data_IF_279838041602
#
_entry.id   IF_279838041602
#
_cell.length_a   1.000
_cell.length_b   1.000
_cell.length_c   1.000
_cell.angle_alpha   90.00
_cell.angle_beta   90.00
_cell.angle_gamma   90.00
#
_symmetry.space_group_name_H-M   'P 1'
#
loop_
_entity.id
_entity.type
_entity.pdbx_description
1 polymer ?
#
# COMPACT_ATOMS: atom_id res chain seq x y z
N UNK A 1 10.12 9.81 30.26
CA UNK A 1 10.65 10.22 28.99
C UNK A 1 10.86 9.51 27.71
N UNK A 2 9.89 10.15 26.65
CA UNK A 2 9.45 9.11 25.35
C UNK A 2 11.09 9.18 24.52
N UNK A 3 11.44 8.05 24.53
CA UNK A 3 12.77 7.51 23.60
C UNK A 3 12.31 8.22 22.31
N UNK A 4 11.99 8.80 21.92
CA UNK A 4 11.66 9.89 20.73
C UNK A 4 11.76 11.34 20.90
N UNK A 5 12.20 11.52 21.91
CA UNK A 5 12.03 13.19 22.19
C UNK A 5 13.21 13.67 21.85
N UNK A 6 14.47 13.06 22.26
CA UNK A 6 15.88 13.61 22.25
C UNK A 6 16.18 13.46 21.12
N UNK A 7 16.14 12.61 19.83
CA UNK A 7 16.59 12.30 18.70
C UNK A 7 16.24 12.95 17.48
N UNK A 8 17.44 13.13 17.12
CA UNK A 8 17.39 14.21 15.41
C UNK A 8 16.81 13.23 14.86
N UNK A 9 15.61 13.00 14.11
CA UNK A 9 14.70 12.65 13.47
C UNK A 9 14.81 13.42 11.81
N UNK A 10 15.25 12.90 10.81
CA UNK A 10 15.24 13.32 9.46
C UNK A 10 14.46 12.21 8.60
N UNK A 11 13.05 13.27 7.94
CA UNK A 11 12.73 12.23 7.02
C UNK A 11 13.09 12.80 5.18
N UNK A 12 13.40 11.86 4.77
CA UNK A 12 13.24 11.81 3.18
C UNK A 12 11.79 11.52 2.53
N UNK A 13 11.31 12.39 1.53
CA UNK A 13 10.14 12.00 0.91
C UNK A 13 10.87 11.74 -0.21
N UNK A 14 11.06 10.03 -0.50
CA UNK A 14 11.08 8.89 -1.66
C UNK A 14 9.58 9.42 -3.22
N UNK A 15 9.73 10.28 -3.54
CA UNK A 15 8.54 10.54 -4.78
C UNK A 15 9.25 10.30 -5.95
N UNK A 16 9.99 11.59 -6.15
CA UNK A 16 10.83 11.41 -7.71
C UNK A 16 12.12 11.78 -7.95
N UNK A 17 12.92 11.65 -8.98
CA UNK A 17 14.20 11.29 -9.52
C UNK A 17 14.01 12.26 -10.52
N UNK A 18 14.86 13.33 -10.73
CA UNK A 18 15.00 13.83 -12.35
C UNK A 18 16.41 13.41 -12.69
N UNK A 19 16.50 12.42 -13.80
CA UNK A 19 18.02 12.25 -14.20
C UNK A 19 17.98 13.56 -15.26
N UNK A 20 19.29 13.44 -16.35
CA UNK A 20 19.29 14.29 -17.92
C UNK A 20 18.30 13.41 -18.82
N UNK A 21 17.93 12.25 -18.72
CA UNK A 21 17.01 11.77 -19.80
C UNK A 21 15.54 11.37 -19.57
N UNK A 22 15.43 11.13 -17.88
CA UNK A 22 13.77 10.91 -17.72
C UNK A 22 13.49 11.25 -16.24
N UNK A 23 12.43 11.22 -16.03
CA UNK A 23 11.69 11.21 -14.44
C UNK A 23 11.40 9.91 -14.26
N UNK A 24 12.06 9.90 -12.79
CA UNK A 24 11.73 8.49 -12.34
C UNK A 24 11.09 8.88 -10.96
N UNK A 25 9.67 8.03 -10.76
CA UNK A 25 8.75 8.10 -9.75
C UNK A 25 8.70 6.82 -9.33
N UNK A 26 8.95 6.67 -7.92
CA UNK A 26 8.75 5.63 -6.82
C UNK A 26 7.20 6.07 -6.31
N UNK A 27 6.11 4.80 -6.49
CA UNK A 27 4.97 4.40 -5.54
C UNK A 27 5.71 3.81 -4.08
N UNK A 28 6.84 3.32 -3.68
CA UNK A 28 7.23 2.68 -2.76
C UNK A 28 8.69 3.13 -2.21
N UNK A 29 9.16 3.16 -1.18
CA UNK A 29 11.00 3.24 -1.30
C UNK A 29 11.68 1.71 -1.48
N UNK A 30 10.92 0.66 -1.61
CA UNK A 30 11.24 -0.58 -2.18
C UNK A 30 11.29 -0.82 -3.53
N UNK A 31 11.45 0.69 -4.10
CA UNK A 31 11.48 -0.03 -5.78
C UNK A 31 12.61 1.40 -5.71
N UNK A 32 13.30 1.56 -4.82
CA UNK A 32 14.14 2.87 -5.18
C UNK A 32 15.53 1.72 -5.08
N UNK A 33 16.28 1.94 -5.96
CA UNK A 33 17.60 1.29 -6.19
C UNK A 33 18.83 1.98 -4.71
N UNK A 34 19.48 1.07 -4.36
CA UNK A 34 20.39 1.77 -3.22
C UNK A 34 21.37 2.58 -3.64
N UNK A 35 21.33 3.11 -5.22
CA UNK A 35 22.12 3.97 -5.73
C UNK A 35 21.78 5.18 -5.92
N UNK A 36 20.58 5.44 -5.86
CA UNK A 36 19.40 6.36 -5.69
C UNK A 36 19.50 6.96 -4.08
N UNK A 37 19.89 6.27 -2.99
CA UNK A 37 19.32 6.44 -1.59
C UNK A 37 20.48 7.95 -1.32
N UNK A 38 21.93 7.92 -1.79
CA UNK A 38 22.34 9.19 -1.14
C UNK A 38 21.88 10.61 -2.31
N UNK A 39 20.76 10.23 -3.13
CA UNK A 39 20.17 11.53 -3.62
C UNK A 39 18.60 12.46 -2.74
N UNK A 40 18.11 10.75 -1.86
CA UNK A 40 17.43 11.39 -1.36
C UNK A 40 17.70 11.89 0.42
N UNK A 41 18.95 11.28 0.57
CA UNK A 41 19.46 11.86 2.06
C UNK A 41 19.57 13.25 1.79
N UNK A 42 20.17 13.49 1.10
CA UNK A 42 20.79 15.43 0.51
C UNK A 42 19.16 16.25 0.60
N UNK A 43 18.33 15.18 0.64
CA UNK A 43 16.72 16.08 0.51
C UNK A 43 16.16 15.89 2.09
N UNK A 44 16.87 15.31 2.99
CA UNK A 44 15.98 15.29 4.22
C UNK A 44 15.84 16.86 5.08
N UNK A 45 14.61 16.29 5.16
CA UNK A 45 14.35 17.19 6.43
C UNK A 45 14.12 16.86 8.00
N UNK A 46 14.69 17.99 9.02
CA UNK A 46 14.62 17.74 10.08
C UNK A 46 13.49 18.48 10.48
N UNK A 47 12.36 17.21 11.52
CA UNK A 47 11.23 17.49 11.84
C UNK A 47 11.81 17.92 13.55
N UNK A 48 11.08 19.03 13.96
CA UNK A 48 10.74 19.90 14.97
C UNK A 48 10.20 19.15 16.08
N UNK A 49 10.36 19.45 17.93
CA UNK A 49 9.69 18.46 18.50
C UNK A 49 8.06 19.07 18.97
N UNK A 50 7.74 19.53 18.56
CA UNK A 50 6.44 19.73 17.91
C UNK A 50 5.69 18.59 17.39
N UNK A 51 6.07 18.79 15.78
CA UNK A 51 6.04 17.35 14.99
C UNK A 51 6.23 16.25 15.22
N UNK A 52 7.33 16.39 16.49
CA UNK A 52 7.43 14.75 16.90
C UNK A 52 6.59 14.36 17.76
N UNK A 53 5.99 15.18 18.23
CA UNK A 53 4.64 14.86 19.47
C UNK A 53 3.29 14.88 18.76
N UNK A 54 3.22 15.52 17.66
CA UNK A 54 2.14 15.43 16.89
C UNK A 54 1.72 13.78 16.35
N UNK A 55 3.02 13.38 15.50
CA UNK A 55 2.77 11.68 15.34
C UNK A 55 2.77 10.87 16.32
N UNK A 56 3.40 11.06 17.46
CA UNK A 56 3.41 10.15 18.69
C UNK A 56 2.06 9.90 18.97
N UNK A 57 1.16 11.01 19.40
CA UNK A 57 -0.32 11.56 19.63
C UNK A 57 -1.23 10.49 18.43
N UNK A 58 -0.40 10.95 17.43
CA UNK A 58 -1.66 10.14 16.05
C UNK A 58 -1.13 8.48 16.60
N UNK A 59 0.04 8.73 16.54
CA UNK A 59 0.23 7.02 16.37
C UNK A 59 -0.21 6.22 18.15
N UNK A 60 -0.24 7.25 18.89
CA UNK A 60 -0.44 6.46 20.32
C UNK A 60 -2.57 5.81 20.20
N UNK A 61 -2.83 7.16 19.18
CA UNK A 61 -4.43 6.60 18.76
C UNK A 61 -4.48 5.59 18.32
N UNK A 62 -4.10 5.53 17.13
CA UNK A 62 -3.80 3.96 16.24
C UNK A 62 -3.76 2.91 16.59
N UNK A 63 -2.28 3.33 17.71
CA UNK A 63 -2.06 1.64 18.72
C UNK A 63 -3.48 1.54 19.43
N UNK A 64 -4.01 2.16 20.39
CA UNK A 64 -5.26 2.04 21.15
C UNK A 64 -5.98 1.31 20.71
N UNK A 65 -6.63 1.83 19.16
CA UNK A 65 -7.46 1.51 18.11
C UNK A 65 -7.11 -0.12 17.86
N UNK A 66 -6.15 -0.26 17.99
CA UNK A 66 -5.77 -1.84 17.76
C UNK A 66 -6.24 -2.29 16.41
N UNK A 67 -6.92 -1.79 15.31
CA UNK A 67 -7.20 -2.65 14.10
C UNK A 67 -6.64 -3.17 13.16
N UNK A 68 -7.03 -3.81 13.12
CA UNK A 68 -6.10 -5.11 11.59
C UNK A 68 -5.74 -4.03 10.61
N UNK A 69 -6.24 -3.34 10.12
CA UNK A 69 -6.02 -2.81 9.04
C UNK A 69 -6.41 -1.26 9.02
N UNK A 70 -5.20 -0.22 8.42
CA UNK A 70 -5.37 0.95 8.55
C UNK A 70 -5.07 1.68 6.81
N UNK A 71 -5.78 2.65 6.28
CA UNK A 71 -5.60 3.37 5.46
C UNK A 71 -5.50 4.49 5.29
N UNK A 72 -4.60 5.95 4.34
CA UNK A 72 -4.50 6.79 4.20
C UNK A 72 -5.82 7.11 3.61
N UNK A 73 -6.32 8.14 4.25
CA UNK A 73 -8.22 8.63 3.58
C UNK A 73 -7.67 10.02 3.73
N UNK A 74 -7.40 10.61 2.61
CA UNK A 74 -7.27 11.95 2.03
C UNK A 74 -5.64 12.05 3.26
N UNK A 75 -5.18 13.12 3.62
CA UNK A 75 -3.98 13.15 4.51
C UNK A 75 -3.76 12.77 5.91
N UNK A 76 -4.65 11.78 6.25
CA UNK A 76 -5.05 10.67 7.40
C UNK A 76 -4.93 9.20 7.34
N UNK A 77 -4.11 8.74 8.48
CA UNK A 77 -3.86 7.33 8.19
C UNK A 77 -5.02 7.11 9.59
N UNK A 78 -5.97 5.86 9.04
CA UNK A 78 -6.77 5.90 10.11
C UNK A 78 -7.08 4.13 9.63
N UNK A 79 -8.21 3.69 10.93
CA UNK A 79 -7.93 2.66 11.04
C UNK A 79 -9.83 2.22 10.48
N UNK A 80 -9.45 1.08 9.09
CA UNK A 80 -10.78 0.79 8.55
C UNK A 80 -11.23 -0.69 8.80
N UNK A 81 -11.87 -0.91 8.49
CA UNK A 81 -12.82 -2.49 8.31
C UNK A 81 -11.86 -3.55 7.14
N UNK A 82 -12.21 -4.68 7.35
CA UNK A 82 -10.93 -5.52 6.40
C UNK A 82 -11.56 -5.55 4.73
N UNK A 83 -12.80 -5.20 5.00
CA UNK A 83 -13.50 -4.99 3.36
C UNK A 83 -13.58 -3.15 2.55
N UNK A 84 -12.73 -2.55 3.56
CA UNK A 84 -12.33 -1.35 2.90
C UNK A 84 -12.13 -1.25 1.61
N UNK A 85 -10.75 -2.13 0.95
CA UNK A 85 -10.30 -1.83 -0.08
C UNK A 85 -10.89 -2.73 -0.81
N UNK A 86 -12.57 -3.55 -0.49
CA UNK A 86 -13.24 -4.61 -1.74
C UNK A 86 -13.72 -3.93 -3.10
N UNK A 87 -14.11 -2.60 -2.76
CA UNK A 87 -14.86 -1.68 -3.45
C UNK A 87 -13.84 -1.44 -4.67
N UNK A 88 -12.62 -1.14 -4.42
CA UNK A 88 -11.15 -0.75 -5.73
C UNK A 88 -11.08 -1.99 -5.90
N UNK A 89 -10.77 -2.82 -5.42
CA UNK A 89 -10.66 -4.57 -5.82
C UNK A 89 -11.64 -5.04 -7.01
N UNK A 90 -13.14 -5.05 -6.61
CA UNK A 90 -14.42 -5.05 -7.31
C UNK A 90 -14.01 -4.19 -8.83
N UNK A 91 -13.77 -2.80 -9.13
CA UNK A 91 -13.43 -2.50 -10.02
C UNK A 91 -13.02 -2.73 -11.04
N UNK A 92 -11.85 -3.55 -10.63
CA UNK A 92 -10.94 -4.41 -11.44
C UNK A 92 -11.36 -5.40 -12.24
N UNK A 93 -12.61 -6.15 -11.21
CA UNK A 93 -13.09 -7.53 -11.85
C UNK A 93 -14.29 -7.51 -12.74
N UNK A 94 -14.41 -7.84 -14.07
CA UNK A 94 -15.51 -7.98 -15.01
C UNK A 94 -16.25 -9.28 -14.21
N UNK A 95 -17.66 -9.49 -15.44
CA UNK A 95 -18.23 -10.77 -15.20
C UNK A 95 -18.03 -11.59 -15.74
N UNK A 96 -16.59 -11.48 -17.00
CA UNK A 96 -16.01 -12.45 -17.79
C UNK A 96 -15.12 -12.78 -16.93
N UNK A 97 -14.66 -14.35 -17.48
CA UNK A 97 -12.95 -14.42 -16.75
C UNK A 97 -11.77 -13.45 -17.60
N UNK A 98 -11.06 -13.43 -16.93
CA UNK A 98 -9.80 -12.49 -16.85
C UNK A 98 -8.81 -13.70 -15.99
N UNK A 99 -7.21 -13.21 -16.66
CA UNK A 99 -6.38 -13.30 -15.40
C UNK A 99 -6.00 -12.68 -14.15
N UNK A 100 -5.98 -13.81 -13.29
CA UNK A 100 -6.13 -13.63 -12.17
C UNK A 100 -4.66 -12.05 -11.56
N UNK A 101 -3.80 -12.31 -12.34
CA UNK A 101 -2.38 -11.44 -12.06
C UNK A 101 -3.01 -10.01 -12.95
N UNK A 102 -3.30 -10.06 -13.95
CA UNK A 102 -3.92 -8.32 -14.89
C UNK A 102 -4.80 -8.01 -13.71
N UNK A 103 -5.72 -8.82 -12.84
CA UNK A 103 -6.40 -7.82 -11.88
C UNK A 103 -5.68 -7.07 -11.00
N UNK A 104 -4.86 -7.90 -10.31
CA UNK A 104 -3.73 -7.60 -9.06
C UNK A 104 -3.79 -6.98 -9.76
N UNK A 105 -2.62 -6.33 -10.71
CA UNK A 105 -1.19 -5.63 -11.36
C UNK A 105 -2.78 -4.46 -11.80
N UNK A 106 -3.76 -4.52 -12.16
CA UNK A 106 -4.47 -3.16 -12.26
C UNK A 106 -5.24 -2.21 -11.07
N UNK A 107 -5.42 -3.57 -9.92
CA UNK A 107 -5.23 -2.77 -8.71
C UNK A 107 -4.45 -2.04 -7.87
N UNK A 108 -3.01 -2.61 -7.83
CA UNK A 108 -1.82 -1.81 -7.81
C UNK A 108 -1.93 -0.82 -8.62
N UNK A 109 -2.31 -0.23 -9.59
CA UNK A 109 -2.12 0.86 -10.60
C UNK A 109 -3.27 2.05 -9.55
N UNK A 110 -4.12 1.62 -8.74
CA UNK A 110 -4.94 2.54 -8.07
C UNK A 110 -4.71 3.42 -6.94
N UNK A 111 -4.55 4.58 -7.21
CA UNK A 111 -4.23 5.83 -6.37
C UNK A 111 -4.40 5.46 -4.72
N UNK A 112 -6.05 4.58 -5.03
CA UNK A 112 -6.51 4.44 -3.55
C UNK A 112 -6.05 3.65 -2.74
N UNK A 113 -5.84 2.58 -3.39
CA UNK A 113 -4.96 0.81 -2.93
C UNK A 113 -3.91 1.65 -2.37
N UNK A 114 -2.67 1.54 -2.55
CA UNK A 114 -1.49 2.06 -1.91
C UNK A 114 -0.52 0.76 -1.22
N UNK A 115 -1.30 -0.70 -1.51
CA UNK A 115 -1.20 -2.00 -1.26
C UNK A 115 -0.41 -2.59 -2.11
N UNK A 116 0.58 -3.91 -1.60
CA UNK A 116 0.87 -4.53 -2.64
C UNK A 116 0.13 -5.84 -2.76
N UNK A 117 0.78 -6.26 -4.30
CA UNK A 117 -0.01 -8.02 -4.27
C UNK A 117 -0.79 -8.77 -3.50
N UNK A 118 0.48 -8.94 -2.40
CA UNK A 118 0.02 -10.70 -1.67
C UNK A 118 -1.29 -9.84 -0.97
N UNK A 119 -1.61 -8.55 -0.33
CA UNK A 119 -2.72 -8.08 0.45
C UNK A 119 -3.63 -8.65 -0.50
N UNK A 120 -4.01 -7.94 -1.97
CA UNK A 120 -4.58 -7.88 -3.01
C UNK A 120 -5.07 -9.43 -2.97
N UNK A 121 -4.13 -10.07 -3.60
CA UNK A 121 -4.31 -11.36 -3.68
C UNK A 121 -5.17 -12.17 -1.95
N UNK A 122 -4.86 -12.12 -1.13
CA UNK A 122 -5.14 -12.20 0.39
C UNK A 122 -6.94 -11.84 0.45
N UNK A 123 -7.27 -10.69 -0.40
CA UNK A 123 -8.28 -10.13 0.00
C UNK A 123 -9.10 -10.83 -1.43
N UNK A 124 -8.66 -11.05 -2.10
CA UNK A 124 -9.83 -12.27 -3.95
C UNK A 124 -10.15 -13.41 -2.61
N UNK A 125 -8.96 -13.88 -1.87
CA UNK A 125 -9.49 -15.38 -1.69
C UNK A 125 -10.42 -15.57 -0.65
N UNK A 126 -10.96 -14.08 0.30
CA UNK A 126 -11.48 -14.05 1.37
C UNK A 126 -13.27 -13.77 0.16
N UNK A 127 -12.89 -12.90 -0.51
CA UNK A 127 -13.91 -12.85 -1.73
C UNK A 127 -14.29 -13.87 -1.89
N UNK A 128 -13.74 -14.80 -2.35
CA UNK A 128 -14.20 -16.23 -3.02
C UNK A 128 -14.50 -16.96 -2.31
N UNK A 129 -14.40 -17.26 -0.71
CA UNK A 129 -14.85 -18.47 0.25
C UNK A 129 -16.41 -17.54 0.39
N UNK A 130 -16.34 -15.96 0.17
CA UNK A 130 -17.92 -15.38 0.32
C UNK A 130 -18.64 -15.83 -0.58
N UNK A 131 -18.15 -16.02 -2.03
CA UNK A 131 -19.00 -15.92 -3.29
C UNK A 131 -19.37 -14.62 -3.82
N UNK A 132 -18.08 -13.72 -3.51
CA UNK A 132 -18.72 -12.51 -3.91
C UNK A 132 -17.86 -12.44 -5.83
N UNK A 133 -16.65 -13.31 -5.73
CA UNK A 133 -16.09 -13.69 -6.81
C UNK A 133 -15.91 -14.99 -7.13
N UNK A 134 -15.33 -15.67 -8.44
CA UNK A 134 -15.07 -17.17 -8.60
C UNK A 134 -13.67 -16.88 -8.90
N UNK A 135 -12.89 -17.90 -8.66
CA UNK A 135 -11.13 -17.88 -8.85
C UNK A 135 -11.18 -19.42 -9.68
N UNK A 136 -10.76 -19.72 -10.75
CA UNK A 136 -10.48 -21.02 -11.25
C UNK A 136 -8.99 -20.87 -11.82
N UNK A 137 -8.61 -22.26 -12.07
CA UNK A 137 -6.79 -22.45 -12.41
C UNK A 137 -6.28 -23.60 -12.08
N UNK A 138 -5.31 -23.56 -12.25
CA UNK A 138 -4.39 -25.00 -11.94
C UNK A 138 -3.88 -24.77 -10.41
N UNK A 139 -3.73 -26.03 -9.59
CA UNK A 139 -3.34 -26.18 -8.38
C UNK A 139 -2.08 -25.45 -7.98
N UNK A 140 -2.01 -24.21 -7.97
CA UNK A 140 -0.63 -23.51 -7.90
C UNK A 140 -0.42 -21.96 -7.08
N UNK A 141 0.63 -21.69 -6.98
CA UNK A 141 0.31 -20.50 -6.42
C UNK A 141 -0.11 -19.12 -6.91
N UNK A 142 -0.65 -18.14 -6.25
CA UNK A 142 -1.69 -16.90 -6.55
C UNK A 142 -1.04 -16.44 -8.12
N UNK A 143 0.60 -16.60 -8.56
CA UNK A 143 0.97 -15.86 -9.45
C UNK A 143 1.07 -17.13 -11.04
N UNK A 144 0.28 -18.31 -10.57
CA UNK A 144 -0.06 -19.02 -11.91
C UNK A 144 -1.17 -19.21 -12.66
N UNK A 145 -1.40 -19.76 -13.96
CA UNK A 145 -2.71 -19.92 -14.70
C UNK A 145 -4.19 -19.08 -13.94
N UNK A 146 -4.41 -18.90 -12.64
CA UNK A 146 -5.77 -18.14 -12.01
C UNK A 146 -6.36 -18.02 -12.79
N UNK A 147 -7.65 -17.57 -13.07
CA UNK A 147 -8.63 -16.84 -13.99
C UNK A 147 -9.77 -16.48 -12.71
N UNK A 148 -10.25 -15.34 -12.86
CA UNK A 148 -10.95 -14.47 -11.71
C UNK A 148 -12.51 -13.86 -12.71
N UNK A 149 -13.74 -13.72 -11.89
CA UNK A 149 -14.72 -13.19 -12.53
C UNK A 149 -15.71 -12.98 -10.84
N UNK A 150 -16.13 -11.65 -11.23
CA UNK A 150 -17.57 -12.03 -10.66
C UNK A 150 -18.54 -12.55 -10.41
N UNK A 151 -19.24 -13.03 -9.41
CA UNK A 151 -20.50 -14.23 -9.30
C UNK A 151 -21.52 -13.84 -9.80
#
# INVERSE_FOLDING_TARGET
MSKFQDKNIKIALVDEKKTEDALIRYSFTSEMSPEDFPFFLDKTLEIGFNEKLEFKNKWDVLVKENSIFRALVGNEIKSVEETYFDKYILRNISDKWQPLIEVVANCMFEDEMRVKDWFILWRLEKMASLKIVKIKGSKGDFYSDKEIRKV
#
